data_IF_079051109895
#
_entry.id   IF_079051109895
#
_cell.length_a   1.000
_cell.length_b   1.000
_cell.length_c   1.000
_cell.angle_alpha   90.00
_cell.angle_beta   90.00
_cell.angle_gamma   90.00
#
_symmetry.space_group_name_H-M   'P 1'
#
loop_
_entity.id
_entity.type
_entity.pdbx_description
1 polymer ?
#
# COMPACT_ATOMS: atom_id res chain seq x y z
N UNK A 1 -1.31 13.39 -18.96
CA UNK A 1 -1.32 12.96 -18.40
C UNK A 1 -1.83 12.88 -17.03
N UNK A 2 -2.73 12.05 -16.25
CA UNK A 2 -3.15 12.21 -14.95
C UNK A 2 -2.26 11.42 -14.10
N UNK A 3 -1.68 11.68 -13.02
CA UNK A 3 -1.01 10.55 -12.33
C UNK A 3 -2.00 9.89 -11.62
N UNK A 4 -0.98 8.51 -11.29
CA UNK A 4 -1.70 7.88 -10.59
C UNK A 4 -0.64 6.98 -9.51
N UNK A 5 -0.96 5.92 -8.28
CA UNK A 5 -0.14 5.77 -7.63
C UNK A 5 -0.89 3.99 -6.88
N UNK A 6 -0.46 3.31 -6.58
CA UNK A 6 -0.72 1.91 -6.12
C UNK A 6 -0.36 1.49 -4.83
N UNK A 7 -1.22 1.28 -4.10
CA UNK A 7 -1.06 0.64 -2.33
C UNK A 7 -0.82 -0.92 -2.62
N UNK A 8 -0.26 -1.73 -2.22
CA UNK A 8 -0.10 -2.77 -2.02
C UNK A 8 -0.26 -3.52 -0.85
N UNK A 9 -0.94 -4.69 -0.21
CA UNK A 9 -0.79 -5.87 0.72
C UNK A 9 -1.16 -7.26 0.47
N UNK A 10 0.31 -7.69 0.74
CA UNK A 10 0.52 -9.10 -0.08
C UNK A 10 0.36 -10.15 1.24
N UNK A 11 -0.65 -11.20 0.89
CA UNK A 11 -1.11 -12.17 2.21
C UNK A 11 -0.80 -13.30 1.36
N UNK A 12 -1.01 -14.19 2.17
CA UNK A 12 -0.85 -15.66 1.53
C UNK A 12 -2.36 -16.19 0.64
N UNK A 13 -3.11 -15.73 0.86
CA UNK A 13 -4.61 -16.13 -0.28
C UNK A 13 -4.99 -15.06 -1.00
N UNK A 14 -3.78 -13.71 -1.50
CA UNK A 14 -3.85 -13.35 -2.51
C UNK A 14 -3.12 -11.76 -2.36
N UNK A 15 -3.70 -10.85 -2.93
CA UNK A 15 -2.64 -9.35 -2.80
C UNK A 15 -4.20 -8.34 -3.14
N UNK A 16 -4.14 -7.48 -2.06
CA UNK A 16 -4.69 -6.56 -1.98
C UNK A 16 -4.18 -4.90 -3.05
N UNK A 17 -4.85 -4.41 -3.93
CA UNK A 17 -4.51 -3.47 -5.00
C UNK A 17 -5.90 -2.26 -4.85
N UNK A 18 -4.84 -1.10 -4.09
CA UNK A 18 -5.71 -0.07 -4.29
C UNK A 18 -5.11 1.02 -5.08
N UNK A 19 -5.84 2.35 -5.90
CA UNK A 19 -5.11 2.91 -5.92
C UNK A 19 -5.66 4.46 -5.87
N UNK A 20 -5.19 5.23 -5.75
CA UNK A 20 -5.13 6.87 -6.13
C UNK A 20 -5.21 7.57 -7.78
N UNK A 21 -5.91 8.26 -8.03
CA UNK A 21 -5.92 8.88 -9.20
C UNK A 21 -5.81 10.08 -9.44
N UNK A 22 -5.19 10.94 -9.94
CA UNK A 22 -5.07 12.47 -9.55
C UNK A 22 -6.78 13.34 -9.88
N UNK A 23 -7.40 14.02 -8.84
CA UNK A 23 -8.95 14.07 -9.21
C UNK A 23 -10.21 12.88 -9.44
N UNK A 24 -9.58 11.73 -8.66
CA UNK A 24 -10.80 11.16 -8.38
C UNK A 24 -11.44 11.97 -7.19
N UNK A 25 -12.84 10.90 -7.13
CA UNK A 25 -13.59 11.15 -5.46
C UNK A 25 -12.71 9.85 -4.65
N UNK A 26 -12.49 9.08 -5.24
CA UNK A 26 -12.84 7.67 -4.39
C UNK A 26 -11.80 6.92 -4.83
N UNK A 27 -10.71 6.00 -4.18
CA UNK A 27 -10.14 4.91 -5.04
C UNK A 27 -10.90 4.03 -5.26
N UNK A 28 -10.08 3.74 -6.25
CA UNK A 28 -10.03 1.64 -7.14
C UNK A 28 -9.30 1.01 -5.99
N UNK A 29 -10.34 0.33 -6.13
CA UNK A 29 -9.85 -1.54 -4.92
C UNK A 29 -9.90 -2.77 -6.20
N UNK A 30 -8.99 -3.76 -5.65
CA UNK A 30 -8.60 -4.53 -6.32
C UNK A 30 -8.65 -5.79 -5.41
N UNK A 31 -8.80 -7.20 -5.68
CA UNK A 31 -8.46 -8.05 -4.96
C UNK A 31 -7.46 -9.38 -5.84
N UNK A 32 -6.24 -9.78 -5.60
CA UNK A 32 -5.93 -10.36 -6.52
C UNK A 32 -5.72 -11.89 -5.98
N UNK A 33 -6.66 -12.64 -6.38
CA UNK A 33 -7.11 -14.04 -5.55
C UNK A 33 -5.85 -14.84 -5.79
N UNK A 34 -5.01 -15.32 -4.93
CA UNK A 34 -4.34 -16.43 -5.38
C UNK A 34 -4.88 -17.60 -5.73
N UNK A 35 -4.22 -18.81 -6.54
CA UNK A 35 -4.84 -19.69 -7.02
C UNK A 35 -5.14 -20.79 -6.31
N UNK A 36 -6.44 -21.66 -5.96
CA UNK A 36 -6.02 -22.89 -5.17
C UNK A 36 -5.33 -23.81 -5.60
N UNK A 37 -4.96 -25.10 -4.71
CA UNK A 37 -3.99 -25.74 -4.92
C UNK A 37 -4.13 -27.07 -4.14
N UNK A 38 -3.98 -27.94 -4.32
CA UNK A 38 -4.84 -29.14 -3.81
C UNK A 38 -3.30 -29.89 -3.06
N UNK A 39 -2.17 -30.01 -3.59
CA UNK A 39 -1.19 -30.28 -3.75
C UNK A 39 -0.16 -29.08 -2.17
N UNK A 40 -0.20 -29.22 -1.22
CA UNK A 40 1.26 -28.27 -0.56
C UNK A 40 2.50 -28.96 -0.38
N UNK A 41 3.87 -28.15 -1.60
CA UNK A 41 5.05 -28.88 -1.15
C UNK A 41 5.24 -27.21 -1.90
N UNK A 42 6.90 -27.06 -1.72
CA UNK A 42 7.20 -26.37 -2.33
C UNK A 42 7.42 -25.80 -3.76
N UNK A 43 7.08 -26.65 -4.63
CA UNK A 43 7.05 -26.59 -5.87
C UNK A 43 5.73 -25.60 -6.07
N UNK A 44 4.63 -26.34 -5.64
CA UNK A 44 2.89 -26.20 -5.91
C UNK A 44 2.88 -24.27 -5.49
N UNK A 45 3.65 -24.16 -3.98
CA UNK A 45 3.43 -23.42 -3.32
C UNK A 45 4.44 -21.64 -4.44
N UNK A 46 5.92 -22.23 -4.50
CA UNK A 46 6.43 -21.16 -5.41
C UNK A 46 5.64 -20.84 -7.07
N UNK A 47 4.95 -21.92 -7.65
CA UNK A 47 4.74 -21.37 -8.58
C UNK A 47 3.39 -20.50 -8.38
N UNK A 48 2.19 -21.11 -7.21
CA UNK A 48 1.16 -20.20 -6.74
C UNK A 48 1.39 -18.92 -6.80
N UNK A 49 2.95 -18.77 -6.06
CA UNK A 49 3.15 -17.28 -5.54
C UNK A 49 3.61 -16.52 -6.85
N UNK A 50 4.12 -17.25 -7.70
CA UNK A 50 4.80 -16.80 -9.37
C UNK A 50 3.57 -15.52 -9.73
N UNK A 51 2.69 -17.01 -9.85
CA UNK A 51 1.56 -16.45 -10.66
C UNK A 51 0.69 -15.55 -10.01
N UNK A 52 0.90 -15.42 -8.65
CA UNK A 52 0.01 -14.49 -7.64
C UNK A 52 0.45 -13.16 -7.97
N UNK A 53 2.29 -12.87 -8.35
CA UNK A 53 2.73 -11.90 -8.40
C UNK A 53 2.52 -10.95 -9.91
N UNK A 54 2.06 -12.18 -10.39
CA UNK A 54 2.43 -11.95 -12.45
C UNK A 54 1.05 -11.01 -12.12
N UNK A 55 -0.05 -11.67 -11.34
CA UNK A 55 -1.41 -11.26 -11.64
C UNK A 55 -1.90 -9.86 -10.85
N UNK A 56 -0.78 -9.66 -9.76
CA UNK A 56 -0.72 -8.86 -9.04
C UNK A 56 -0.14 -6.99 -9.93
N UNK A 57 1.24 -7.27 -10.24
CA UNK A 57 1.97 -6.82 -11.27
C UNK A 57 1.27 -6.33 -12.86
N UNK A 58 0.57 -7.48 -13.19
CA UNK A 58 -0.44 -6.74 -14.02
C UNK A 58 -2.01 -6.25 -13.54
N UNK A 59 -2.13 -6.24 -12.73
CA UNK A 59 -3.17 -5.55 -12.05
C UNK A 59 -2.75 -4.04 -11.46
N UNK A 60 -1.57 -3.74 -11.22
CA UNK A 60 -0.78 -2.94 -11.33
C UNK A 60 -0.67 -1.96 -12.26
N UNK A 61 -0.17 -2.66 -13.31
CA UNK A 61 -0.28 -1.99 -15.02
C UNK A 61 -1.16 -1.99 -15.52
N UNK A 62 -2.22 -2.26 -15.08
CA UNK A 62 -3.49 -2.06 -16.12
C UNK A 62 -3.97 -0.74 -16.43
N UNK A 63 -3.73 0.15 -15.91
CA UNK A 63 -3.99 1.26 -15.96
C UNK A 63 -2.49 2.41 -16.95
N UNK A 64 -1.90 1.80 -17.07
CA UNK A 64 -0.51 2.40 -17.43
C UNK A 64 0.40 2.16 -16.19
N UNK A 65 1.69 3.32 -16.40
CA UNK A 65 2.78 2.95 -15.31
C UNK A 65 2.40 4.45 -14.14
N UNK A 66 2.29 3.48 -12.94
CA UNK A 66 2.07 4.18 -12.25
C UNK A 66 3.13 5.44 -11.27
N UNK A 67 3.30 6.31 -10.75
CA UNK A 67 4.35 6.92 -10.45
C UNK A 67 5.25 6.55 -9.39
N UNK A 68 4.35 5.92 -8.40
CA UNK A 68 5.08 5.33 -7.52
C UNK A 68 4.11 4.15 -6.94
N UNK A 69 4.77 2.73 -6.04
CA UNK A 69 3.79 1.98 -5.49
C UNK A 69 4.47 1.95 -3.99
N UNK A 70 3.64 1.76 -3.11
CA UNK A 70 3.30 1.55 -1.89
C UNK A 70 3.11 0.30 -0.96
N UNK A 71 3.93 -0.51 -1.00
CA UNK A 71 3.52 -1.53 -0.60
C UNK A 71 3.75 -1.69 1.19
N UNK A 72 2.65 -2.42 1.95
CA UNK A 72 2.55 -2.90 3.15
C UNK A 72 3.79 -3.85 3.46
N UNK A 73 4.60 -3.00 4.86
CA UNK A 73 5.80 -3.87 5.17
C UNK A 73 5.49 -5.30 5.85
N UNK A 74 6.10 -6.56 4.69
CA UNK A 74 5.33 -7.64 5.34
C UNK A 74 5.99 -7.98 6.84
N UNK A 75 5.52 -8.79 8.13
CA UNK A 75 5.91 -8.63 9.29
C UNK A 75 5.73 -9.77 9.47
N UNK A 76 6.50 -10.49 10.93
CA UNK A 76 6.57 -11.61 10.82
C UNK A 76 5.80 -11.83 12.48
N UNK A 77 5.25 -12.97 12.91
CA UNK A 77 4.79 -12.71 14.29
C UNK A 77 5.85 -13.29 15.30
N UNK A 78 5.92 -12.89 16.41
CA UNK A 78 6.84 -13.86 17.31
C UNK A 78 6.67 -15.10 18.07
N UNK A 79 5.81 -15.65 17.64
CA UNK A 79 5.21 -17.17 17.55
C UNK A 79 5.25 -18.44 16.36
N UNK A 80 4.38 -19.39 16.34
CA UNK A 80 4.15 -19.67 15.35
C UNK A 80 3.83 -19.44 14.07
N UNK A 81 3.97 -18.57 13.08
CA UNK A 81 3.73 -17.58 11.77
C UNK A 81 3.91 -18.88 10.37
N UNK A 82 3.92 -20.08 10.60
CA UNK A 82 4.06 -20.52 9.38
C UNK A 82 3.88 -20.35 7.68
N UNK A 83 3.09 -18.94 7.54
CA UNK A 83 2.75 -18.32 6.66
C UNK A 83 3.56 -16.99 6.54
N UNK A 84 4.63 -16.91 7.26
CA UNK A 84 5.46 -15.34 7.01
C UNK A 84 6.18 -15.70 6.20
N UNK A 85 6.97 -16.83 5.46
CA UNK A 85 8.00 -17.01 4.44
C UNK A 85 7.25 -17.01 3.52
N UNK A 86 5.69 -17.19 3.26
CA UNK A 86 4.98 -17.19 1.73
C UNK A 86 4.93 -15.99 1.39
N UNK A 87 4.31 -15.16 2.94
CA UNK A 87 3.97 -13.64 2.72
C UNK A 87 5.34 -13.02 1.79
N UNK A 88 6.44 -13.03 2.66
CA UNK A 88 7.73 -12.57 2.34
C UNK A 88 7.77 -12.94 0.78
N UNK A 89 8.20 -14.19 0.45
CA UNK A 89 8.29 -14.20 -1.08
C UNK A 89 7.68 -13.99 -1.79
N UNK A 90 6.36 -13.92 -1.93
CA UNK A 90 5.32 -13.01 -2.39
C UNK A 90 5.12 -11.81 -2.50
N UNK A 91 5.62 -11.01 -1.55
CA UNK A 91 5.96 -9.65 -1.78
C UNK A 91 7.21 -9.26 -2.22
N UNK A 92 8.68 -9.99 -1.92
CA UNK A 92 9.55 -9.79 -2.45
C UNK A 92 9.62 -9.81 -3.96
N UNK A 93 8.90 -11.02 -4.81
CA UNK A 93 8.73 -11.37 -6.00
C UNK A 93 7.72 -10.15 -6.85
N UNK A 94 6.91 -9.76 -6.15
CA UNK A 94 5.85 -8.75 -6.67
C UNK A 94 7.70 -7.37 -6.91
N UNK A 95 8.04 -7.21 -5.72
CA UNK A 95 9.05 -6.15 -5.60
C UNK A 95 10.29 -6.01 -6.54
N UNK A 96 10.50 -6.85 -7.16
CA UNK A 96 11.60 -7.43 -8.17
C UNK A 96 11.00 -6.97 -9.29
N UNK A 97 9.52 -7.52 -9.52
CA UNK A 97 8.94 -7.44 -11.08
C UNK A 97 8.60 -5.68 -10.64
N UNK A 98 8.76 -4.85 -10.06
CA UNK A 98 8.03 -4.00 -10.22
C UNK A 98 9.35 -2.93 -10.36
N UNK A 99 10.54 -3.10 -9.85
CA UNK A 99 11.83 -2.73 -9.83
C UNK A 99 12.83 -3.14 -11.25
N UNK A 100 12.38 -3.73 -12.01
CA UNK A 100 12.95 -4.65 -13.25
C UNK A 100 11.77 -4.08 -14.32
N UNK A 101 10.66 -3.24 -13.57
CA UNK A 101 9.89 -2.51 -14.56
C UNK A 101 10.22 -0.60 -14.42
N UNK A 102 11.50 -0.54 -13.67
CA UNK A 102 11.82 0.95 -13.11
C UNK A 102 10.82 1.53 -12.41
N UNK A 103 9.99 1.27 -12.01
CA UNK A 103 8.33 1.33 -11.03
C UNK A 103 9.33 2.29 -9.64
N UNK A 104 9.07 3.08 -8.91
CA UNK A 104 9.83 3.49 -7.84
C UNK A 104 8.43 2.68 -6.75
N UNK A 105 9.00 2.09 -5.72
CA UNK A 105 8.43 1.26 -4.77
C UNK A 105 9.54 1.46 -3.41
N UNK A 106 8.62 2.00 -2.43
CA UNK A 106 8.62 2.01 -0.92
C UNK A 106 7.66 1.08 0.13
N UNK A 107 7.97 0.67 1.40
CA UNK A 107 7.66 0.45 2.37
C UNK A 107 7.04 1.16 3.52
N UNK A 108 5.66 0.79 3.57
CA UNK A 108 4.83 1.80 4.85
C UNK A 108 4.69 0.27 5.75
N UNK A 109 5.39 0.88 7.15
CA UNK A 109 5.18 -0.01 8.40
C UNK A 109 3.90 -0.18 8.76
N UNK A 110 3.25 -0.92 9.53
CA UNK A 110 1.50 -0.73 9.42
C UNK A 110 1.21 -0.32 10.72
N UNK A 111 2.34 0.47 11.65
CA UNK A 111 2.47 1.06 12.56
C UNK A 111 2.39 2.63 12.35
N UNK A 112 3.26 2.79 11.85
CA UNK A 112 3.02 4.24 10.93
C UNK A 112 1.74 4.57 10.30
N UNK A 113 0.82 3.41 10.09
CA UNK A 113 -0.53 3.99 9.12
C UNK A 113 -1.17 3.77 10.59
N UNK A 114 -1.10 2.97 10.97
CA UNK A 114 -1.79 3.06 12.82
C UNK A 114 -1.51 4.86 13.48
N UNK A 115 -0.17 5.03 13.68
CA UNK A 115 -0.30 6.11 14.25
C UNK A 115 -0.67 7.45 13.16
N UNK A 116 -1.03 7.50 12.25
CA UNK A 116 -1.25 8.34 11.42
C UNK A 116 -2.71 8.51 11.33
N UNK A 117 -3.77 7.43 11.20
CA UNK A 117 -4.67 7.07 10.90
C UNK A 117 -5.67 7.32 12.50
N UNK A 118 -5.00 6.67 13.43
CA UNK A 118 -5.56 6.53 14.65
C UNK A 118 -5.13 7.74 15.92
N UNK A 119 -3.71 8.19 15.02
CA UNK A 119 -3.08 9.48 16.15
C UNK A 119 -1.94 9.05 16.71
N UNK A 120 -1.28 9.61 17.76
CA UNK A 120 -0.10 9.27 17.95
C UNK A 120 0.35 8.79 19.45
N UNK A 121 -1.10 8.04 19.96
CA UNK A 121 -0.58 7.24 21.13
C UNK A 121 -1.51 5.67 21.12
N UNK A 122 -1.78 5.09 19.95
CA UNK A 122 -1.58 3.85 19.91
C UNK A 122 -0.74 3.17 19.90
N UNK A 123 -0.06 2.36 20.91
CA UNK A 123 1.37 1.71 20.82
C UNK A 123 1.21 0.20 20.35
N UNK A 124 0.14 0.12 20.00
CA UNK A 124 -0.35 -1.92 19.90
C UNK A 124 -0.88 -2.17 18.72
N UNK A 125 -0.23 -2.66 17.26
CA UNK A 125 -0.72 -3.11 16.55
C UNK A 125 -2.49 -3.98 17.14
N UNK A 126 -3.92 -2.73 16.16
CA UNK A 126 -4.83 -3.72 17.27
C UNK A 126 -5.42 -4.93 17.13
N UNK A 127 -5.97 -5.48 18.11
CA UNK A 127 -6.09 -7.03 17.90
C UNK A 127 -7.01 -7.27 16.84
N UNK A 128 -8.15 -5.96 17.15
CA UNK A 128 -9.13 -5.95 15.98
C UNK A 128 -8.83 -5.10 15.18
N UNK A 129 -8.92 -4.95 13.88
CA UNK A 129 -8.44 -3.97 12.25
C UNK A 129 -9.61 -3.03 12.42
N UNK A 130 -10.93 -3.76 13.07
CA UNK A 130 -12.28 -2.68 12.75
C UNK A 130 -12.23 -1.31 12.67
N UNK A 131 -11.42 -0.46 13.72
CA UNK A 131 -11.57 0.61 13.93
C UNK A 131 -10.79 1.25 12.54
N UNK A 132 -9.11 0.20 12.54
CA UNK A 132 -8.62 1.00 11.52
C UNK A 132 -9.20 1.12 10.34
N UNK A 133 -10.28 -0.10 9.75
CA UNK A 133 -11.00 -0.40 8.57
C UNK A 133 -11.61 0.98 9.09
N UNK A 134 -12.55 1.41 9.71
CA UNK A 134 -13.57 2.71 9.83
C UNK A 134 -12.67 3.63 9.96
N UNK A 135 -11.84 4.19 10.32
CA UNK A 135 -11.04 5.34 9.83
C UNK A 135 -11.08 5.42 8.44
N UNK A 136 -10.62 4.66 7.94
CA UNK A 136 -9.80 4.15 6.68
C UNK A 136 -11.45 4.23 5.25
N UNK A 137 -12.45 4.12 5.84
CA UNK A 137 -14.07 4.71 5.42
C UNK A 137 -13.97 5.88 5.88
N UNK A 138 -13.80 6.83 6.82
CA UNK A 138 -14.41 8.00 7.06
C UNK A 138 -14.31 8.65 6.49
N UNK A 139 -12.06 8.65 6.40
CA UNK A 139 -11.31 9.09 5.19
C UNK A 139 -10.98 9.15 4.11
N UNK A 140 -11.95 8.08 2.83
CA UNK A 140 -11.76 8.11 1.37
C UNK A 140 -12.91 7.67 1.60
N UNK A 141 -14.56 7.59 2.20
CA UNK A 141 -15.36 6.95 1.20
C UNK A 141 -15.42 6.01 0.55
N UNK A 142 -14.58 4.99 1.08
CA UNK A 142 -14.47 3.71 0.62
C UNK A 142 -15.71 2.66 0.12
N UNK A 143 -16.21 2.64 -1.06
CA UNK A 143 -17.69 1.43 -1.41
C UNK A 143 -17.40 -0.09 -1.08
N UNK A 144 -18.23 -0.79 -1.71
CA UNK A 144 -17.71 -2.24 -1.44
C UNK A 144 -16.64 -2.68 -2.14
N UNK A 145 -16.19 -3.92 -1.22
CA UNK A 145 -14.56 -3.98 -1.95
C UNK A 145 -14.94 -5.65 -2.02
N UNK A 146 -14.32 -6.28 -3.00
CA UNK A 146 -14.11 -7.85 -3.10
C UNK A 146 -13.77 -8.73 -2.01
N UNK A 147 -14.63 -9.40 -1.65
CA UNK A 147 -14.11 -10.86 -0.11
C UNK A 147 -12.74 -10.99 -0.39
N UNK A 148 -12.05 -10.69 1.28
CA UNK A 148 -10.63 -11.18 1.05
C UNK A 148 -9.85 -9.87 0.58
N UNK A 149 -10.30 -8.65 0.36
CA UNK A 149 -9.24 -7.48 0.44
C UNK A 149 -9.60 -6.90 2.12
N UNK A 150 -8.22 -6.29 2.00
CA UNK A 150 -7.59 -5.71 3.34
C UNK A 150 -8.30 -4.24 2.74
N UNK A 151 -9.22 -3.61 3.95
CA UNK A 151 -9.17 -2.41 3.65
C UNK A 151 -8.30 -1.38 4.07
N UNK A 152 -7.10 -1.88 5.06
CA UNK A 152 -6.12 -0.81 5.21
C UNK A 152 -5.15 -0.83 3.87
N UNK A 153 -5.28 -1.90 2.65
CA UNK A 153 -4.45 -1.01 1.59
C UNK A 153 -4.65 0.21 0.99
N UNK A 154 -5.60 0.68 1.41
CA UNK A 154 -6.45 2.18 1.09
C UNK A 154 -5.29 2.93 1.70
N UNK A 155 -5.08 2.57 2.85
CA UNK A 155 -4.36 3.99 3.49
C UNK A 155 -2.47 3.84 2.90
N UNK A 156 -2.80 2.22 2.64
CA UNK A 156 -0.82 2.20 2.14
C UNK A 156 -0.91 2.96 0.38
N UNK A 157 -1.81 2.64 -0.39
CA UNK A 157 -2.56 3.79 -1.44
C UNK A 157 -2.18 5.55 -1.05
N UNK A 158 -3.26 5.76 0.41
CA UNK A 158 -2.60 6.63 0.73
C UNK A 158 -1.37 7.75 0.88
N UNK A 159 -0.78 7.23 1.58
CA UNK A 159 0.18 6.85 1.63
C UNK A 159 1.23 7.45 0.53
N UNK A 160 1.03 6.47 -0.49
CA UNK A 160 1.79 7.12 -1.88
C UNK A 160 1.55 8.42 -2.60
N UNK A 161 -0.28 8.25 -2.36
CA UNK A 161 -0.16 9.42 -2.42
C UNK A 161 0.16 10.59 -2.21
N UNK A 162 0.07 10.80 -0.52
CA UNK A 162 1.33 11.56 0.30
C UNK A 162 2.94 11.89 -0.62
N UNK A 163 3.25 10.63 -0.75
CA UNK A 163 4.04 10.35 -1.59
C UNK A 163 4.63 11.59 -2.69
N UNK A 164 3.62 11.18 -3.66
CA UNK A 164 3.88 11.23 -4.64
C UNK A 164 2.90 12.81 -5.19
N UNK A 165 2.85 13.53 -4.01
CA UNK A 165 1.67 14.77 -4.18
C UNK A 165 0.56 14.92 -4.81
N UNK A 166 -0.15 13.84 -4.67
CA UNK A 166 -1.68 13.87 -4.90
C UNK A 166 -2.53 13.69 -3.89
N UNK A 167 -3.60 14.68 -4.58
CA UNK A 167 -4.15 15.23 -3.24
C UNK A 167 -5.49 13.84 -3.14
N UNK A 168 -5.82 14.06 -1.82
CA UNK A 168 -6.84 13.14 -1.40
C UNK A 168 -7.94 13.31 -0.54
N UNK A 169 -9.08 12.57 -0.15
CA UNK A 169 -10.07 13.79 0.47
C UNK A 169 -9.40 13.89 1.80
N UNK A 170 -8.58 12.76 3.05
CA UNK A 170 -7.90 13.20 3.52
C UNK A 170 -6.87 14.29 3.47
N UNK A 171 -7.08 15.55 4.19
CA UNK A 171 -5.86 16.33 4.38
C UNK A 171 -4.57 16.30 4.80
N UNK A 172 -3.36 16.42 4.42
CA UNK A 172 -1.97 16.21 4.66
C UNK A 172 -1.76 17.38 5.53
N UNK A 173 -1.72 17.06 7.08
CA UNK A 173 -1.06 17.67 8.20
C UNK A 173 0.54 17.45 8.75
N UNK A 174 0.60 18.41 9.79
CA UNK A 174 1.83 17.86 9.77
C UNK A 174 2.13 16.46 10.54
N UNK A 175 0.72 16.21 11.17
CA UNK A 175 0.71 15.09 11.43
C UNK A 175 0.98 13.90 11.03
N UNK A 176 0.72 13.87 9.78
CA UNK A 176 0.69 13.13 8.80
C UNK A 176 2.02 12.96 8.74
N UNK A 177 2.53 14.14 7.93
CA UNK A 177 3.95 13.83 7.73
C UNK A 177 4.96 13.18 8.84
N UNK A 178 4.45 13.72 10.11
CA UNK A 178 5.33 13.39 11.00
C UNK A 178 5.19 11.62 11.25
N UNK A 179 4.21 10.86 11.23
CA UNK A 179 4.05 9.86 10.99
C UNK A 179 4.13 9.00 10.30
N UNK A 180 4.71 9.96 8.66
CA UNK A 180 4.65 8.65 7.52
C UNK A 180 6.70 8.85 7.76
N UNK A 181 6.70 9.94 8.71
CA UNK A 181 8.29 10.19 8.27
C UNK A 181 9.25 9.20 8.38
N UNK A 182 8.82 8.22 9.07
CA UNK A 182 9.51 6.67 9.54
C UNK A 182 9.96 5.45 7.93
N UNK A 183 8.96 6.11 6.41
CA UNK A 183 9.23 5.04 5.84
C UNK A 183 10.23 5.62 4.85
N UNK A 184 10.66 4.14 4.53
CA UNK A 184 12.25 4.98 3.58
C UNK A 184 11.73 4.62 2.37
N UNK A 185 11.82 6.14 1.80
CA UNK A 185 11.71 6.43 0.23
C UNK A 185 12.91 5.84 -0.64
N UNK A 186 12.53 5.39 -1.79
CA UNK A 186 13.64 5.78 -3.20
C UNK A 186 14.75 7.02 -3.11
N UNK A 187 15.82 6.65 -3.59
CA UNK A 187 16.62 7.56 -3.60
C UNK A 187 16.04 8.91 -4.74
N UNK A 188 16.57 9.97 -3.87
CA UNK A 188 15.63 11.04 -4.32
C UNK A 188 14.44 11.79 -4.30
N UNK A 189 13.23 10.61 -3.24
CA UNK A 189 12.14 11.06 -2.52
C UNK A 189 12.34 10.92 -1.53
N UNK A 190 11.50 12.65 -0.96
CA UNK A 190 11.84 13.27 0.28
C UNK A 190 9.80 13.72 0.71
N UNK A 191 9.91 13.65 2.00
CA UNK A 191 8.37 14.37 2.14
C UNK A 191 9.14 15.39 2.93
N UNK A 192 8.27 16.49 2.45
CA UNK A 192 8.41 18.00 2.99
C UNK A 192 8.48 17.98 4.64
N UNK A 193 8.81 18.44 5.14
CA UNK A 193 9.14 18.84 6.85
C UNK A 193 7.75 19.51 7.22
N UNK A 194 6.91 20.31 6.36
CA UNK A 194 5.49 21.00 6.87
C UNK A 194 5.02 20.70 5.58
N UNK A 195 3.71 20.99 6.34
CA UNK A 195 1.92 20.38 5.30
C UNK A 195 2.01 21.71 4.23
N UNK A 196 2.39 22.65 5.12
CA UNK A 196 2.31 24.07 4.32
C UNK A 196 3.10 24.21 2.90
N UNK A 197 4.45 23.63 3.06
CA UNK A 197 5.28 22.90 1.98
C UNK A 197 4.20 21.97 0.94
N UNK A 198 4.27 21.06 1.57
CA UNK A 198 3.25 20.17 0.84
C UNK A 198 2.43 20.44 -0.09
N UNK A 199 1.74 21.65 0.57
CA UNK A 199 0.51 22.07 -0.32
C UNK A 199 0.90 23.00 -1.52
N UNK A 200 2.28 23.61 -1.18
CA UNK A 200 2.69 24.47 -1.88
C UNK A 200 3.43 23.88 -3.14
N UNK A 201 4.15 22.12 -3.04
CA UNK A 201 4.48 21.77 -3.87
C UNK A 201 3.59 20.76 -4.76
N UNK A 202 2.27 20.18 -4.47
CA UNK A 202 1.44 19.99 -5.03
C UNK A 202 0.97 21.12 -5.80
N UNK A 203 0.42 22.31 -5.61
CA UNK A 203 0.47 23.64 -6.17
C UNK A 203 0.99 23.88 -7.30
N UNK A 204 2.25 24.04 -7.62
CA UNK A 204 3.35 23.68 -8.18
C UNK A 204 3.59 22.31 -9.08
N UNK A 205 3.08 21.31 -9.20
CA UNK A 205 3.15 20.47 -9.82
C UNK A 205 4.25 19.72 -9.15
N UNK A 206 5.13 19.97 -8.20
CA UNK A 206 6.60 19.04 -7.60
C UNK A 206 5.88 18.23 -7.27
N UNK A 207 6.44 16.85 -7.77
CA UNK A 207 6.79 15.60 -6.58
C UNK A 207 7.72 15.75 -5.81
N UNK A 208 7.55 14.97 -4.66
CA UNK A 208 8.54 14.87 -3.54
C UNK A 208 9.16 13.64 -4.21
#
# INVERSE_FOLDING_TARGET
>A
MTKFVVGLDAVVTGVSVAAFVEGADAPVTRFVRAPRIDKYNSVTETARTVVTANDAVESVLRSGVPVFVMMMKPTFGKGKDDSAPRRMMLAGEIQRQLLEAHIPVAEVPSMALVSWLMGAGRKYPPRDFAPLEQAVRDAWRVGEVESGFRLTTVAVAAAAAVVAGIETRKKVENSSLAALSEMRLPDGWELPARASEWNKNVKEGVSA
#
